data_IF_153770611565
#
_entry.id   IF_153770611565
#
_cell.length_a   1.000
_cell.length_b   1.000
_cell.length_c   1.000
_cell.angle_alpha   90.00
_cell.angle_beta   90.00
_cell.angle_gamma   90.00
#
_symmetry.space_group_name_H-M   'P 1'
#
loop_
_entity.id
_entity.type
_entity.pdbx_description
1 polymer ?
#
# COMPACT_ATOMS: atom_id res chain seq x y z
N UNK A 1 -36.82 1.79 45.83
CA UNK A 1 -36.21 0.49 44.29
C UNK A 1 -35.65 1.29 43.53
N UNK A 2 -34.19 0.36 43.50
CA UNK A 2 -32.96 0.75 42.65
C UNK A 2 -33.78 0.31 41.05
N UNK A 3 -33.79 1.47 40.45
CA UNK A 3 -34.17 1.95 39.22
C UNK A 3 -33.48 0.69 38.48
N UNK A 4 -33.79 -0.04 37.54
CA UNK A 4 -32.85 -1.38 37.00
C UNK A 4 -32.01 -0.28 35.82
N UNK A 5 -30.56 -0.77 36.40
CA UNK A 5 -29.73 -0.11 35.67
C UNK A 5 -29.28 -1.23 34.19
N UNK A 6 -30.26 -1.59 33.47
CA UNK A 6 -29.93 -2.03 32.81
C UNK A 6 -29.06 -2.13 31.70
N UNK A 7 -28.39 -1.93 31.22
CA UNK A 7 -28.17 -1.46 29.43
C UNK A 7 -28.66 -2.04 28.34
N UNK A 8 -29.61 -0.67 27.78
CA UNK A 8 -30.35 -0.52 27.05
C UNK A 8 -30.30 -0.80 25.77
N UNK A 9 -29.80 -1.84 25.33
CA UNK A 9 -29.79 -2.43 24.21
C UNK A 9 -28.47 -2.31 23.60
N UNK A 10 -28.32 -2.59 22.22
CA UNK A 10 -27.13 -1.95 21.55
C UNK A 10 -27.81 -0.65 20.50
N UNK A 11 -27.59 -0.06 20.33
CA UNK A 11 -28.00 1.32 19.00
C UNK A 11 -26.97 1.10 18.24
N UNK A 12 -27.45 0.37 16.74
CA UNK A 12 -26.66 0.46 15.66
C UNK A 12 -26.79 1.66 14.65
N UNK A 13 -25.60 2.65 14.98
CA UNK A 13 -25.18 3.78 14.02
C UNK A 13 -24.46 3.73 12.51
N UNK A 14 -25.29 4.10 11.59
CA UNK A 14 -24.81 4.20 10.16
C UNK A 14 -24.73 5.29 10.32
N UNK A 15 -23.36 5.95 9.75
CA UNK A 15 -22.55 7.21 9.38
C UNK A 15 -22.64 6.52 7.80
N UNK A 16 -22.91 7.98 7.06
CA UNK A 16 -22.81 7.91 5.62
C UNK A 16 -22.25 9.25 5.30
N UNK A 17 -21.04 9.41 4.68
CA UNK A 17 -20.15 10.60 4.89
C UNK A 17 -21.04 10.38 2.70
N UNK A 18 -21.54 11.44 2.66
CA UNK A 18 -21.80 11.98 0.97
C UNK A 18 -20.88 13.46 0.93
N UNK A 19 -19.90 13.32 0.26
CA UNK A 19 -18.94 14.56 -0.59
C UNK A 19 -20.04 15.29 -1.04
N UNK A 20 -20.23 16.84 -0.98
CA UNK A 20 -21.34 17.92 -1.34
C UNK A 20 -20.58 17.74 -2.74
N UNK A 21 -21.27 16.89 -3.89
CA UNK A 21 -21.68 16.99 -5.50
C UNK A 21 -22.06 18.94 -5.70
N UNK A 22 -21.51 19.49 -6.24
CA UNK A 22 -22.24 20.85 -6.92
C UNK A 22 -23.18 20.25 -8.06
N UNK A 23 -23.57 19.24 -8.79
CA UNK A 23 -24.67 18.79 -9.17
C UNK A 23 -24.57 17.52 -9.49
N UNK A 24 -26.16 16.89 -9.39
CA UNK A 24 -26.44 15.01 -9.21
C UNK A 24 -25.55 14.70 -10.69
N UNK A 25 -24.49 13.62 -10.46
CA UNK A 25 -24.26 12.87 -11.89
C UNK A 25 -25.10 12.14 -12.11
N UNK A 26 -24.86 12.15 -13.54
CA UNK A 26 -25.46 10.96 -14.12
C UNK A 26 -25.29 9.85 -14.12
N UNK A 27 -25.71 8.85 -13.47
CA UNK A 27 -25.42 7.52 -13.82
C UNK A 27 -24.79 6.82 -14.73
N UNK A 28 -25.93 7.49 -16.12
CA UNK A 28 -25.64 6.88 -17.31
C UNK A 28 -24.05 7.01 -17.83
N UNK A 29 -24.01 8.45 -17.47
CA UNK A 29 -22.41 8.91 -18.36
C UNK A 29 -21.60 8.35 -17.76
N UNK A 30 -21.19 8.22 -16.00
CA UNK A 30 -20.65 8.15 -15.20
C UNK A 30 -20.31 6.08 -15.49
N UNK A 31 -21.25 5.30 -15.98
CA UNK A 31 -21.31 3.91 -16.44
C UNK A 31 -20.58 3.52 -17.70
N UNK A 32 -21.26 4.85 -18.42
CA UNK A 32 -20.03 4.78 -20.06
C UNK A 32 -18.46 5.28 -19.72
N UNK A 33 -18.55 6.49 -18.94
CA UNK A 33 -17.17 7.30 -18.52
C UNK A 33 -16.19 5.66 -18.18
N UNK A 34 -16.69 4.90 -17.18
CA UNK A 34 -16.05 4.08 -16.51
C UNK A 34 -15.67 2.85 -17.64
N UNK A 35 -16.29 2.36 -18.39
CA UNK A 35 -16.50 1.92 -19.26
C UNK A 35 -15.29 1.98 -20.92
N UNK A 36 -15.14 2.71 -20.49
CA UNK A 36 -14.29 3.32 -21.45
C UNK A 36 -12.73 3.91 -21.48
N UNK A 37 -12.77 4.54 -19.88
CA UNK A 37 -11.60 4.28 -18.58
C UNK A 37 -10.82 2.76 -18.52
N UNK A 38 -11.85 1.48 -18.76
CA UNK A 38 -11.49 0.26 -18.06
C UNK A 38 -10.84 -0.40 -19.64
N UNK A 39 -11.25 0.37 -20.81
CA UNK A 39 -10.99 -0.33 -21.88
C UNK A 39 -9.85 -0.25 -22.13
N UNK A 40 -9.35 1.32 -22.38
CA UNK A 40 -8.33 2.13 -22.42
C UNK A 40 -7.38 1.85 -21.56
N UNK A 41 -7.42 1.60 -20.59
CA UNK A 41 -6.64 0.94 -19.51
C UNK A 41 -6.01 -0.58 -19.64
N UNK A 42 -6.43 -1.22 -19.79
CA UNK A 42 -6.66 -2.77 -20.57
C UNK A 42 -5.77 -2.34 -22.00
N UNK A 43 -5.92 -1.38 -23.22
CA UNK A 43 -4.91 -1.71 -23.68
C UNK A 43 -4.01 -1.25 -23.99
N UNK A 44 -4.03 0.00 -22.65
CA UNK A 44 -2.73 0.41 -22.39
C UNK A 44 -1.41 -0.74 -21.87
N UNK A 45 -2.19 -1.26 -21.13
CA UNK A 45 -1.86 -2.63 -20.25
C UNK A 45 -1.22 -3.69 -21.36
N UNK A 46 -2.09 -3.97 -22.20
CA UNK A 46 -1.66 -4.71 -23.28
C UNK A 46 -0.21 -4.49 -24.00
N UNK A 47 -0.27 -3.37 -23.77
CA UNK A 47 0.77 -2.85 -24.88
C UNK A 47 2.16 -2.72 -24.00
N UNK A 48 2.03 -2.60 -23.12
CA UNK A 48 3.05 -2.45 -21.83
C UNK A 48 3.55 -3.74 -21.31
N UNK A 49 2.82 -4.75 -21.58
CA UNK A 49 3.37 -6.53 -21.41
C UNK A 49 3.72 -6.73 -22.57
N UNK A 50 3.42 -6.65 -23.94
CA UNK A 50 4.26 -6.78 -24.95
C UNK A 50 5.45 -6.37 -24.63
N UNK A 51 5.41 -4.77 -24.85
CA UNK A 51 6.87 -4.22 -24.39
C UNK A 51 7.57 -4.84 -23.73
N UNK A 52 7.12 -5.13 -22.59
CA UNK A 52 8.22 -5.88 -21.25
C UNK A 52 8.26 -6.90 -21.91
N UNK A 53 7.73 -8.10 -22.55
CA UNK A 53 8.46 -9.26 -22.69
C UNK A 53 9.36 -8.97 -23.96
N UNK A 54 9.52 -8.27 -24.72
CA UNK A 54 10.28 -8.02 -25.61
C UNK A 54 11.41 -7.61 -24.68
N UNK A 55 11.78 -6.92 -24.57
CA UNK A 55 12.53 -5.73 -22.84
C UNK A 55 13.39 -7.46 -22.36
N UNK A 56 12.51 -8.01 -21.97
CA UNK A 56 12.67 -9.42 -20.82
C UNK A 56 13.73 -10.11 -21.85
N UNK A 57 12.80 -10.63 -22.98
CA UNK A 57 13.70 -11.18 -24.17
C UNK A 57 15.04 -11.01 -23.98
N UNK A 58 15.46 -9.59 -24.85
CA UNK A 58 16.39 -9.31 -25.22
C UNK A 58 17.23 -9.02 -23.76
N UNK A 59 16.66 -8.77 -22.49
CA UNK A 59 17.78 -8.76 -21.25
C UNK A 59 18.28 -10.31 -21.69
N UNK A 60 17.58 -11.49 -21.15
CA UNK A 60 17.83 -13.02 -20.90
C UNK A 60 19.18 -13.33 -22.36
N UNK A 61 18.23 -12.77 -23.38
CA UNK A 61 19.45 -13.07 -24.54
C UNK A 61 20.83 -12.48 -24.47
N UNK A 62 21.24 -11.47 -23.93
CA UNK A 62 22.62 -10.88 -23.80
C UNK A 62 23.55 -12.05 -22.80
N UNK A 63 22.58 -12.49 -22.00
CA UNK A 63 23.51 -13.82 -20.67
C UNK A 63 22.02 -14.33 -19.74
N UNK A 64 22.07 -15.62 -20.65
CA UNK A 64 21.28 -16.62 -19.34
C UNK A 64 21.21 -16.78 -18.09
N UNK A 65 22.50 -16.38 -17.43
CA UNK A 65 22.34 -16.35 -16.01
C UNK A 65 21.43 -15.27 -15.15
N UNK A 66 21.42 -13.81 -16.11
CA UNK A 66 20.42 -12.75 -15.72
C UNK A 66 19.14 -13.24 -15.38
N UNK A 67 18.54 -14.27 -16.02
CA UNK A 67 17.58 -15.10 -15.27
C UNK A 67 17.03 -15.39 -13.84
N UNK A 68 18.35 -15.44 -13.72
CA UNK A 68 17.93 -15.66 -12.16
C UNK A 68 17.82 -14.38 -11.02
N UNK A 69 18.52 -13.04 -11.52
CA UNK A 69 18.51 -12.38 -10.69
C UNK A 69 17.34 -11.85 -10.35
N UNK A 70 16.61 -11.58 -9.03
CA UNK A 70 15.66 -10.69 -9.06
C UNK A 70 15.31 -9.29 -9.72
N UNK A 71 14.09 -9.55 -10.14
CA UNK A 71 13.28 -8.55 -11.17
C UNK A 71 12.22 -8.21 -11.05
N UNK A 72 11.85 -7.42 -10.71
CA UNK A 72 9.71 -6.53 -10.54
C UNK A 72 9.62 -5.62 -11.62
N UNK A 73 8.52 -6.25 -12.21
CA UNK A 73 8.15 -5.53 -13.53
C UNK A 73 7.07 -4.86 -13.12
N UNK A 74 6.29 -5.89 -12.65
CA UNK A 74 4.69 -5.78 -12.40
C UNK A 74 4.26 -6.34 -10.79
N UNK A 75 3.50 -5.40 -10.29
CA UNK A 75 3.12 -5.86 -8.56
C UNK A 75 1.07 -5.60 -8.84
N UNK A 76 0.62 -6.74 -8.19
CA UNK A 76 -0.39 -6.97 -7.93
C UNK A 76 -1.03 -5.73 -6.87
N UNK A 77 -1.97 -4.81 -7.41
CA UNK A 77 -2.61 -3.72 -6.54
C UNK A 77 -3.50 -4.50 -5.22
N UNK A 78 -4.35 -3.76 -4.85
CA UNK A 78 -5.27 -3.69 -3.48
C UNK A 78 -6.79 -4.23 -4.48
N UNK A 79 -6.51 -4.04 -5.51
CA UNK A 79 -7.70 -4.39 -6.45
C UNK A 79 -7.68 -5.81 -6.79
N UNK A 80 -6.44 -6.27 -6.87
CA UNK A 80 -6.27 -7.32 -7.34
C UNK A 80 -5.70 -7.32 -9.07
N UNK A 81 -5.48 -6.38 -9.45
CA UNK A 81 -5.23 -6.18 -10.89
C UNK A 81 -3.64 -6.01 -10.92
N UNK A 82 -3.20 -5.89 -11.81
CA UNK A 82 -1.03 -6.51 -12.34
C UNK A 82 -1.54 -4.50 -12.51
N UNK A 83 -0.34 -4.23 -12.09
CA UNK A 83 -0.15 -2.79 -12.56
C UNK A 83 1.99 -2.97 -12.75
N UNK A 84 2.08 -1.96 -13.44
CA UNK A 84 3.86 -2.13 -13.62
C UNK A 84 4.08 -1.40 -12.03
N UNK A 85 5.17 -2.07 -11.52
CA UNK A 85 5.91 -1.43 -10.38
C UNK A 85 6.19 0.12 -10.04
N UNK A 86 6.36 0.65 -11.21
CA UNK A 86 6.18 2.36 -11.04
C UNK A 86 5.08 2.97 -10.41
N UNK A 87 3.86 2.51 -11.00
CA UNK A 87 2.82 3.53 -10.29
C UNK A 87 2.72 3.35 -9.39
N UNK A 88 3.58 2.26 -8.17
CA UNK A 88 3.55 2.49 -6.71
C UNK A 88 4.11 3.84 -6.27
N UNK A 89 5.39 4.26 -6.98
CA UNK A 89 6.15 5.06 -6.76
C UNK A 89 5.63 6.69 -7.30
N UNK A 90 5.58 7.36 -6.57
CA UNK A 90 5.58 9.33 -6.90
C UNK A 90 6.20 10.39 -5.99
N UNK A 91 6.49 11.15 -6.68
CA UNK A 91 6.90 12.49 -5.70
C UNK A 91 5.95 12.43 -4.57
N UNK A 92 6.25 12.79 -3.78
CA UNK A 92 5.64 13.35 -2.38
C UNK A 92 5.71 14.26 -1.45
N UNK A 93 5.73 15.26 -2.04
CA UNK A 93 5.80 16.77 -1.25
C UNK A 93 5.12 16.94 0.03
N UNK A 94 5.36 16.72 1.52
CA UNK A 94 5.00 16.80 2.85
C UNK A 94 5.13 18.28 3.24
N UNK A 95 5.47 19.34 2.45
CA UNK A 95 5.80 20.19 3.15
C UNK A 95 6.87 20.46 4.11
N UNK A 96 6.49 21.67 4.70
CA UNK A 96 7.06 22.02 6.10
C UNK A 96 6.88 20.55 7.02
N UNK A 97 6.38 19.41 6.93
CA UNK A 97 6.08 18.19 7.91
C UNK A 97 7.19 17.28 8.13
N UNK A 98 7.92 17.38 7.04
CA UNK A 98 9.01 16.63 7.08
C UNK A 98 10.22 17.19 6.46
N UNK A 99 11.60 17.78 7.29
CA UNK A 99 12.57 18.53 7.01
C UNK A 99 13.22 18.13 6.29
N UNK A 100 13.80 16.97 6.58
CA UNK A 100 14.83 15.89 5.67
C UNK A 100 14.68 14.63 5.46
N UNK A 101 15.43 14.12 4.40
CA UNK A 101 15.40 12.87 4.26
C UNK A 101 15.51 11.21 5.15
N UNK A 102 16.38 12.05 6.30
CA UNK A 102 16.74 11.23 7.28
C UNK A 102 15.15 10.97 8.70
N UNK A 103 14.46 12.35 8.68
CA UNK A 103 13.65 12.17 9.33
C UNK A 103 12.14 11.37 9.10
N UNK A 104 12.36 11.82 7.08
CA UNK A 104 11.47 10.68 6.03
C UNK A 104 11.88 9.05 6.57
N UNK A 105 13.17 8.93 6.81
CA UNK A 105 13.29 7.20 6.67
C UNK A 105 12.92 7.02 8.25
N UNK A 106 13.02 7.71 9.09
CA UNK A 106 12.80 7.78 10.67
C UNK A 106 11.08 7.34 10.85
N UNK A 107 10.30 8.34 9.74
CA UNK A 107 8.98 8.04 10.09
C UNK A 107 8.51 6.98 9.63
N UNK A 108 9.19 6.64 8.18
CA UNK A 108 8.63 5.33 7.43
C UNK A 108 9.12 4.10 8.58
N UNK A 109 10.26 3.90 9.20
CA UNK A 109 10.84 3.04 10.06
C UNK A 109 9.44 2.94 11.03
N UNK A 110 9.21 3.88 12.08
CA UNK A 110 8.21 4.17 12.87
C UNK A 110 6.78 3.01 12.28
N UNK A 111 6.78 3.15 11.26
CA UNK A 111 5.53 2.64 10.71
C UNK A 111 5.24 0.97 11.18
N UNK A 112 4.15 0.13 11.86
CA UNK A 112 4.56 -0.61 12.38
C UNK A 112 4.17 -1.29 11.19
N UNK A 113 5.16 -2.73 11.65
CA UNK A 113 5.30 -3.73 10.52
C UNK A 113 4.17 -4.54 10.72
N UNK A 114 3.44 -5.00 9.56
CA UNK A 114 2.26 -6.10 9.85
C UNK A 114 3.03 -7.22 10.55
N UNK A 115 4.24 -7.96 10.46
CA UNK A 115 4.53 -9.06 11.08
C UNK A 115 4.79 -8.92 12.42
N UNK A 116 4.29 -8.01 13.07
CA UNK A 116 4.73 -7.20 14.44
C UNK A 116 3.46 -7.36 14.78
N UNK A 117 2.10 -7.73 14.19
CA UNK A 117 0.45 -7.28 14.86
C UNK A 117 0.44 -9.42 14.83
N UNK A 118 0.25 -9.54 15.75
CA UNK A 118 -0.70 -11.19 16.38
C UNK A 118 -0.68 -11.63 15.34
N UNK A 119 -0.70 -12.93 14.75
CA UNK A 119 -1.56 -13.72 13.54
C UNK A 119 -2.81 -14.03 14.27
N UNK A 120 -3.59 -13.46 13.80
CA UNK A 120 -5.46 -13.74 13.85
C UNK A 120 -5.14 -14.88 13.28
N UNK A 121 -5.72 -15.87 14.23
CA UNK A 121 -6.32 -17.27 13.86
C UNK A 121 -7.26 -17.39 12.86
N UNK A 122 -6.56 -17.56 11.29
CA UNK A 122 -7.01 -17.57 9.86
C UNK A 122 -7.16 -18.85 9.70
N UNK A 123 -8.27 -19.53 9.88
CA UNK A 123 -9.06 -20.82 9.49
C UNK A 123 -8.79 -20.99 8.00
N UNK A 124 -7.57 -21.68 7.50
CA UNK A 124 -7.63 -21.85 6.19
C UNK A 124 -6.52 -21.36 5.29
N UNK A 125 -5.83 -22.23 5.31
CA UNK A 125 -4.53 -22.25 4.19
C UNK A 125 -4.76 -21.44 2.59
N UNK A 126 -4.86 -20.37 2.62
CA UNK A 126 -4.97 -19.94 0.93
C UNK A 126 -3.64 -18.89 1.26
N UNK A 127 -3.05 -19.05 0.29
CA UNK A 127 -1.15 -18.88 0.03
C UNK A 127 -2.37 -17.53 -0.51
N UNK A 128 -2.55 -16.26 0.21
CA UNK A 128 -2.78 -14.94 0.22
C UNK A 128 -1.00 -14.29 -1.02
N UNK A 129 -1.70 -14.22 -2.17
CA UNK A 129 -1.06 -13.40 -3.30
C UNK A 129 -0.44 -12.13 -2.65
N UNK A 130 0.99 -12.04 -2.92
CA UNK A 130 1.43 -10.83 -2.84
C UNK A 130 0.46 -9.44 -3.48
N UNK A 131 0.55 -8.73 -2.66
CA UNK A 131 -0.26 -7.29 -3.08
C UNK A 131 0.53 -6.14 -2.82
N UNK A 132 0.90 -5.09 -3.31
CA UNK A 132 0.99 -4.13 -2.97
C UNK A 132 0.13 -2.90 -2.58
N UNK A 133 0.12 -2.38 -1.18
CA UNK A 133 -0.76 -1.31 -1.16
C UNK A 133 -0.19 0.14 -1.52
N UNK A 134 -1.45 0.67 -1.60
CA UNK A 134 -1.28 2.14 -2.00
C UNK A 134 -0.80 2.66 -0.67
N UNK A 135 -0.10 4.24 -1.31
CA UNK A 135 0.85 4.90 -0.37
C UNK A 135 -0.20 5.35 0.74
N UNK A 136 -1.55 5.88 0.54
CA UNK A 136 -2.79 6.30 1.14
C UNK A 136 -3.41 5.01 2.43
N UNK A 137 -3.50 3.96 1.71
CA UNK A 137 -3.84 2.99 2.73
C UNK A 137 -2.59 2.89 3.70
N UNK A 138 -1.35 2.66 3.53
CA UNK A 138 -0.32 2.42 4.52
C UNK A 138 -0.16 3.42 5.24
N UNK A 139 -0.41 4.78 5.11
CA UNK A 139 -0.80 6.00 6.15
C UNK A 139 -1.96 5.66 6.83
N UNK A 140 -3.02 5.69 6.30
CA UNK A 140 -4.65 5.57 6.92
C UNK A 140 -4.84 4.45 7.86
N UNK A 141 -3.78 3.59 7.58
CA UNK A 141 -3.85 1.96 8.45
C UNK A 141 -3.11 2.04 9.97
N UNK A 142 -2.11 3.11 9.59
CA UNK A 142 -0.91 3.17 10.40
C UNK A 142 0.19 2.06 10.80
N UNK A 143 -0.36 0.99 9.89
CA UNK A 143 -0.03 -0.48 9.83
C UNK A 143 0.35 -0.68 8.56
N UNK A 144 1.43 -1.07 7.55
CA UNK A 144 1.52 -1.82 6.46
C UNK A 144 0.52 -3.02 6.38
N UNK A 145 -1.13 -2.61 6.07
CA UNK A 145 -2.27 -3.44 6.58
C UNK A 145 -2.41 -4.52 4.51
N UNK A 146 -1.88 -5.67 4.26
CA UNK A 146 -2.36 -5.98 3.11
C UNK A 146 -4.21 -6.30 3.55
N UNK A 147 -4.79 -5.44 2.46
CA UNK A 147 -6.48 -5.50 2.25
C UNK A 147 -6.37 -6.78 1.45
N UNK A 148 -7.68 -7.64 2.64
CA UNK A 148 -8.21 -8.70 2.16
C UNK A 148 -9.60 -8.44 1.53
N UNK A 149 -9.55 -8.21 0.18
CA UNK A 149 -10.82 -7.99 -0.23
C UNK A 149 -11.52 -9.64 -0.93
N UNK A 150 -12.77 -10.01 -0.36
CA UNK A 150 -13.61 -10.91 -1.34
C UNK A 150 -14.02 -10.05 -2.21
N UNK A 151 -13.87 -10.93 -3.54
CA UNK A 151 -14.04 -10.76 -4.30
C UNK A 151 -15.73 -11.42 -4.16
N UNK A 152 -16.86 -10.85 -4.17
CA UNK A 152 -17.77 -10.74 -4.65
C UNK A 152 -17.89 -11.10 -6.13
N UNK A 153 -18.43 -12.77 -6.46
CA UNK A 153 -18.05 -13.01 -7.78
C UNK A 153 -19.64 -12.78 -8.21
N UNK A 154 -19.74 -11.34 -8.78
CA UNK A 154 -20.71 -11.50 -9.61
C UNK A 154 -20.04 -11.47 -11.06
N UNK A 155 -21.09 -12.02 -12.32
CA UNK A 155 -20.36 -12.55 -13.52
C UNK A 155 -20.39 -11.40 -14.44
N UNK A 156 -19.23 -10.27 -14.24
CA UNK A 156 -18.90 -9.82 -15.04
C UNK A 156 -18.16 -10.70 -15.97
N UNK A 157 -18.71 -11.08 -16.97
CA UNK A 157 -17.95 -11.58 -18.27
C UNK A 157 -16.70 -10.56 -18.68
N UNK A 158 -15.75 -10.36 -18.08
CA UNK A 158 -14.54 -9.74 -18.69
C UNK A 158 -14.43 -11.39 -19.47
N UNK A 159 -13.69 -11.58 -20.44
CA UNK A 159 -13.06 -12.33 -21.11
C UNK A 159 -11.61 -11.59 -20.87
N UNK A 160 -11.01 -11.53 -19.71
CA UNK A 160 -9.90 -11.54 -18.91
C UNK A 160 -8.96 -12.62 -20.14
N UNK A 161 -7.71 -11.72 -20.79
CA UNK A 161 -7.00 -12.39 -21.40
C UNK A 161 -5.89 -12.79 -20.06
N UNK A 162 -6.50 -14.34 -19.82
CA UNK A 162 -5.58 -15.74 -19.08
C UNK A 162 -4.01 -15.16 -19.32
N UNK A 163 -3.02 -14.82 -19.60
CA UNK A 163 -1.90 -14.57 -19.47
C UNK A 163 -0.92 -16.09 -18.65
N UNK A 164 -1.62 -17.17 -19.28
CA UNK A 164 -1.51 -18.32 -18.75
C UNK A 164 0.23 -18.47 -19.01
N UNK A 165 1.21 -18.53 -18.27
CA UNK A 165 2.64 -19.03 -18.83
C UNK A 165 3.64 -18.11 -18.74
N UNK A 166 4.23 -16.61 -18.27
CA UNK A 166 4.65 -16.23 -18.50
C UNK A 166 4.98 -15.54 -17.71
N UNK A 167 5.84 -15.47 -16.36
CA UNK A 167 6.46 -14.53 -15.51
C UNK A 167 7.47 -13.97 -15.76
N UNK A 168 6.89 -12.38 -15.87
CA UNK A 168 7.61 -11.24 -16.56
C UNK A 168 8.39 -10.80 -15.54
N UNK A 169 8.08 -11.39 -13.50
CA UNK A 169 9.10 -11.30 -12.97
C UNK A 169 9.68 -12.34 -13.03
N UNK A 170 11.43 -12.46 -13.13
CA UNK A 170 12.28 -13.17 -13.80
C UNK A 170 11.89 -14.46 -12.68
N UNK A 171 12.59 -15.50 -13.63
CA UNK A 171 12.14 -17.08 -13.07
C UNK A 171 13.61 -17.19 -11.66
N UNK A 172 12.79 -17.18 -10.56
CA UNK A 172 13.68 -17.37 -9.45
C UNK A 172 13.25 -18.89 -9.42
N UNK A 173 13.43 -19.93 -9.57
CA UNK A 173 13.22 -21.46 -9.36
C UNK A 173 12.69 -21.21 -7.62
N UNK A 174 11.54 -22.09 -7.81
CA UNK A 174 11.01 -22.93 -6.68
C UNK A 174 11.59 -22.47 -5.34
N UNK A 175 11.49 -21.09 -5.04
CA UNK A 175 11.15 -20.84 -3.46
C UNK A 175 10.09 -19.85 -3.25
N UNK A 176 9.00 -20.38 -3.02
CA UNK A 176 7.91 -19.71 -2.41
C UNK A 176 8.24 -18.85 -1.66
N UNK A 177 9.02 -17.59 -1.95
CA UNK A 177 9.39 -16.20 -1.71
C UNK A 177 8.39 -15.89 -0.49
N UNK A 178 8.12 -16.40 0.92
CA UNK A 178 7.10 -15.30 1.65
C UNK A 178 7.74 -13.96 1.69
N UNK A 179 7.41 -13.41 0.76
CA UNK A 179 7.46 -11.95 0.54
C UNK A 179 6.44 -11.24 1.73
N UNK A 180 7.01 -11.03 3.24
CA UNK A 180 5.84 -10.30 3.74
C UNK A 180 5.71 -9.09 3.54
N UNK A 181 4.51 -8.78 3.17
CA UNK A 181 3.84 -7.67 2.35
C UNK A 181 3.99 -6.39 2.93
N UNK A 182 4.94 -6.17 4.64
CA UNK A 182 4.83 -4.64 4.89
C UNK A 182 6.50 -4.34 4.23
N UNK A 183 7.26 -4.90 3.59
CA UNK A 183 8.85 -4.18 3.62
C UNK A 183 8.41 -3.59 2.00
N UNK A 184 7.88 -4.34 1.29
CA UNK A 184 7.98 -3.35 0.07
C UNK A 184 6.97 -1.87 0.26
N UNK A 185 6.22 -2.25 0.50
CA UNK A 185 5.38 -0.49 1.10
C UNK A 185 6.28 0.41 1.81
N UNK A 186 7.02 -0.12 2.56
CA UNK A 186 7.73 0.92 3.56
C UNK A 186 9.00 1.44 2.46
N UNK A 187 9.56 0.71 1.27
CA UNK A 187 10.01 1.16 0.36
C UNK A 187 9.81 1.82 -0.59
N UNK A 188 8.37 1.52 -1.02
CA UNK A 188 7.97 2.34 -2.45
C UNK A 188 7.74 3.69 -1.30
N UNK A 189 7.07 3.50 0.09
CA UNK A 189 6.76 5.40 0.78
C UNK A 189 7.96 5.96 0.77
N UNK A 190 9.27 5.28 1.28
CA UNK A 190 10.29 6.30 1.54
C UNK A 190 10.79 6.69 0.40
N UNK A 191 10.82 5.85 -0.77
CA UNK A 191 11.29 6.30 -2.02
C UNK A 191 10.94 7.67 -2.50
N UNK A 192 9.12 7.52 -2.50
CA UNK A 192 8.37 8.22 -3.01
C UNK A 192 8.63 9.93 -2.10
N UNK A 193 9.08 9.66 -0.84
CA UNK A 193 8.96 10.73 -0.07
C UNK A 193 10.59 11.69 -0.54
N UNK A 194 11.44 10.43 -0.69
CA UNK A 194 12.85 11.36 -0.86
C UNK A 194 13.01 11.49 -2.55
N UNK A 195 11.68 10.90 -3.10
CA UNK A 195 11.40 12.05 -4.52
C UNK A 195 11.26 13.59 -4.41
N UNK A 196 10.15 13.33 -3.67
CA UNK A 196 9.53 14.58 -3.20
C UNK A 196 10.46 15.36 -2.86
N UNK A 197 11.99 15.29 -2.16
CA UNK A 197 12.58 16.43 -1.40
C UNK A 197 13.91 16.58 -2.59
N UNK A 198 13.49 16.04 -4.00
CA UNK A 198 14.33 16.25 -5.17
C UNK A 198 15.31 15.56 -5.87
N UNK A 199 15.13 14.36 -4.60
CA UNK A 199 16.54 13.05 -4.17
C UNK A 199 16.37 12.27 -5.17
N UNK A 200 17.69 11.79 -6.21
CA UNK A 200 17.75 11.14 -7.26
C UNK A 200 17.07 9.94 -6.71
N UNK A 201 16.48 9.41 -6.28
CA UNK A 201 15.98 8.28 -5.65
C UNK A 201 15.38 6.74 -6.25
N UNK A 202 15.93 5.50 -6.04
CA UNK A 202 15.01 4.54 -6.50
C UNK A 202 14.71 3.59 -5.24
N UNK A 203 13.85 2.34 -5.91
CA UNK A 203 13.54 1.47 -5.17
C UNK A 203 14.99 0.70 -5.93
N UNK A 204 15.23 -0.26 -5.02
CA UNK A 204 16.18 -1.27 -4.82
C UNK A 204 15.81 -2.73 -4.72
N UNK A 205 15.92 -3.88 -5.95
CA UNK A 205 15.27 -5.18 -5.69
C UNK A 205 16.60 -6.10 -5.64
N UNK A 206 16.79 -6.80 -4.90
CA UNK A 206 17.73 -7.36 -4.75
C UNK A 206 17.91 -8.85 -3.67
N UNK A 207 18.90 -9.21 -3.44
CA UNK A 207 18.84 -10.13 -2.30
C UNK A 207 19.55 -9.83 -1.01
N UNK A 208 19.42 -10.07 0.09
CA UNK A 208 20.03 -9.94 1.48
C UNK A 208 21.05 -11.34 1.66
N UNK A 209 22.21 -10.59 2.54
CA UNK A 209 23.27 -11.83 2.99
C UNK A 209 22.68 -13.47 3.00
N UNK A 210 21.96 -13.51 3.10
CA UNK A 210 20.60 -15.02 3.90
C UNK A 210 20.36 -15.23 2.24
N UNK A 211 19.98 -14.98 1.32
CA UNK A 211 19.85 -14.75 -0.09
C UNK A 211 18.04 -14.77 -0.64
N UNK A 212 17.65 -14.04 0.75
CA UNK A 212 16.10 -13.62 0.52
C UNK A 212 16.22 -12.50 -0.37
N UNK A 213 14.94 -12.24 -0.91
CA UNK A 213 14.70 -11.31 -1.89
C UNK A 213 14.20 -10.08 -0.55
N UNK A 214 14.76 -8.74 -1.01
CA UNK A 214 14.31 -7.73 -0.06
C UNK A 214 14.23 -6.49 -1.15
N UNK A 215 13.59 -5.46 -0.85
CA UNK A 215 13.42 -4.08 -1.47
C UNK A 215 13.80 -3.03 -0.48
N UNK A 216 14.75 -2.15 -0.75
CA UNK A 216 15.19 -1.39 -0.02
C UNK A 216 15.35 -0.06 -0.92
N UNK A 217 16.02 1.16 -0.62
CA UNK A 217 15.62 2.19 -1.26
C UNK A 217 17.40 3.26 -1.17
N UNK A 218 17.33 3.78 -2.65
CA UNK A 218 18.93 4.21 -2.79
C UNK A 218 18.35 5.46 -3.25
N UNK A 219 19.20 6.62 -2.99
CA UNK A 219 19.65 8.10 -3.28
C UNK A 219 20.98 7.68 -4.31
N UNK A 220 21.27 8.52 -5.80
CA UNK A 220 22.44 8.46 -6.29
C UNK A 220 23.03 10.02 -5.60
N UNK A 221 23.87 10.12 -4.92
CA UNK A 221 24.63 11.03 -4.46
C UNK A 221 25.72 11.60 -6.21
N UNK A 222 26.44 12.69 -5.99
CA UNK A 222 27.47 13.07 -7.09
C UNK A 222 28.37 11.73 -7.26
N UNK A 223 28.51 11.91 -8.81
CA UNK A 223 29.12 10.88 -9.54
C UNK A 223 28.20 9.48 -9.49
N UNK A 224 26.87 9.57 -9.33
CA UNK A 224 26.25 8.05 -9.04
C UNK A 224 26.47 7.32 -8.07
N UNK A 225 27.64 8.04 -6.89
CA UNK A 225 27.86 6.98 -5.58
C UNK A 225 26.12 6.95 -5.03
N UNK A 226 26.29 5.30 -4.79
CA UNK A 226 24.83 4.88 -3.94
C UNK A 226 24.93 5.30 -2.04
N UNK A 227 23.97 5.27 -1.78
CA UNK A 227 23.57 5.95 -0.44
C UNK A 227 21.94 5.29 0.20
N UNK A 228 22.52 4.17 0.52
CA UNK A 228 20.95 3.18 0.75
C UNK A 228 20.25 3.72 2.08
N UNK A 229 19.12 3.06 2.00
CA UNK A 229 18.44 3.83 2.93
C UNK A 229 17.89 1.93 3.52
N UNK A 230 17.44 1.94 4.70
CA UNK A 230 16.86 0.40 5.41
C UNK A 230 15.61 1.21 5.60
N UNK A 231 14.75 0.36 4.90
CA UNK A 231 13.26 0.92 5.06
C UNK A 231 12.20 0.98 6.49
N UNK A 232 12.58 -0.36 7.05
CA UNK A 232 12.31 -1.10 8.07
C UNK A 232 13.28 -0.45 9.26
N UNK A 233 14.28 0.19 9.24
CA UNK A 233 15.25 0.77 10.13
C UNK A 233 15.70 1.71 10.26
N UNK A 234 15.40 2.68 9.30
CA UNK A 234 15.83 3.86 9.04
C UNK A 234 16.83 4.00 8.95
N UNK A 235 17.79 3.17 8.97
CA UNK A 235 19.32 3.42 8.62
C UNK A 235 19.80 3.86 7.38
N UNK A 236 20.84 4.45 7.50
CA UNK A 236 21.69 5.12 6.13
C UNK A 236 22.46 4.34 6.32
N UNK A 237 23.05 4.06 4.69
CA UNK A 237 24.44 3.51 4.96
C UNK A 237 25.34 3.87 3.32
N UNK A 238 26.26 4.54 3.28
CA UNK A 238 27.01 4.83 2.23
C UNK A 238 28.33 3.97 2.15
N UNK A 239 28.85 4.67 0.63
CA UNK A 239 29.42 3.76 0.09
C UNK A 239 31.13 2.78 1.26
N UNK A 240 31.46 4.25 2.03
CA UNK A 240 32.33 3.68 2.81
C UNK A 240 31.94 2.64 4.13
N UNK A 241 30.34 2.55 3.99
CA UNK A 241 29.86 1.36 4.98
C UNK A 241 29.77 0.07 4.92
N UNK A 242 30.30 -0.07 3.67
CA UNK A 242 30.45 -1.57 3.12
C UNK A 242 30.33 -2.97 3.64
N UNK A 243 31.16 -2.89 5.13
CA UNK A 243 31.11 -4.17 5.45
C UNK A 243 30.01 -3.95 6.56
N UNK A 244 29.01 -2.71 7.23
CA UNK A 244 27.89 -3.14 7.69
C UNK A 244 26.31 -3.53 7.08
N UNK A 245 26.56 -3.37 5.19
CA UNK A 245 25.69 -3.40 4.14
C UNK A 245 24.92 -5.13 4.15
N UNK A 246 23.70 -5.33 4.23
CA UNK A 246 22.80 -6.49 4.50
C UNK A 246 22.66 -6.76 3.30
N UNK A 247 22.97 -6.21 2.22
CA UNK A 247 22.42 -6.37 0.83
C UNK A 247 23.51 -7.13 0.18
N UNK A 248 23.01 -8.47 -0.70
CA UNK A 248 24.18 -9.32 -1.22
C UNK A 248 24.37 -9.04 -2.56
N UNK A 249 23.27 -8.72 -3.45
CA UNK A 249 22.96 -8.57 -4.96
C UNK A 249 21.50 -7.74 -5.03
N UNK A 250 22.28 -7.03 -6.43
CA UNK A 250 21.15 -6.10 -7.16
C UNK A 250 20.61 -6.68 -8.72
N UNK A 251 18.96 -6.71 -8.54
CA UNK A 251 19.09 -7.20 -9.79
C UNK A 251 18.09 -6.11 -10.49
N UNK A 252 17.21 -5.51 -10.22
CA UNK A 252 16.86 -4.05 -10.79
C UNK A 252 16.73 -3.14 -9.65
N UNK A 253 16.54 -1.93 -10.49
CA UNK A 253 16.14 -0.34 -10.10
C UNK A 253 15.02 0.16 -10.32
N UNK A 254 13.90 0.59 -10.25
CA UNK A 254 12.85 1.19 -10.62
C UNK A 254 12.58 2.84 -9.64
N UNK A 255 12.21 3.75 -10.29
CA UNK A 255 11.14 4.71 -9.83
C UNK A 255 9.87 5.26 -10.43
N UNK A 256 9.53 6.52 -10.22
CA UNK A 256 8.36 6.93 -10.84
C UNK A 256 7.80 6.93 -12.10
N UNK A 257 9.41 6.88 -13.09
CA UNK A 257 9.43 7.19 -14.70
C UNK A 257 9.90 5.70 -15.05
N UNK A 258 11.05 4.99 -15.00
CA UNK A 258 11.83 3.94 -15.17
C UNK A 258 12.29 2.96 -14.34
N UNK A 259 12.40 1.67 -15.22
CA UNK A 259 13.09 0.49 -14.32
C UNK A 259 14.37 0.12 -15.04
N UNK A 260 15.33 0.13 -14.31
CA UNK A 260 16.64 -0.71 -14.80
C UNK A 260 16.89 -1.74 -14.48
N UNK A 261 17.16 -2.82 -14.87
CA UNK A 261 17.89 -4.02 -14.82
C UNK A 261 19.20 -4.02 -14.82
N UNK A 262 20.05 -4.70 -13.82
CA UNK A 262 21.17 -4.76 -13.65
C UNK A 262 22.03 -5.71 -14.77
N UNK A 263 22.71 -5.18 -15.74
CA UNK A 263 23.43 -6.08 -17.39
C UNK A 263 25.00 -6.35 -16.19
N UNK A 264 25.45 -6.12 -15.17
CA UNK A 264 26.67 -6.29 -14.76
C UNK A 264 27.13 -7.64 -15.11
N UNK A 265 28.42 -7.66 -15.03
CA UNK A 265 28.68 -9.70 -14.79
C UNK A 265 28.96 -9.79 -13.36
N UNK A 266 29.36 -8.74 -12.43
CA UNK A 266 28.80 -8.94 -10.77
C UNK A 266 27.46 -8.03 -10.59
N UNK A 267 26.93 -9.01 -9.82
CA UNK A 267 25.55 -8.59 -9.28
C UNK A 267 25.81 -8.20 -7.59
N UNK A 268 26.77 -8.23 -7.29
CA UNK A 268 27.01 -7.97 -5.75
C UNK A 268 26.72 -6.36 -5.62
N UNK A 269 26.05 -5.78 -4.48
CA UNK A 269 26.03 -4.91 -4.38
C UNK A 269 26.40 -3.96 -4.19
N UNK A 270 27.81 -4.48 -3.67
CA UNK A 270 29.24 -3.74 -3.64
C UNK A 270 30.02 -3.23 -4.94
N UNK A 271 29.99 -4.40 -6.00
CA UNK A 271 30.40 -4.45 -6.93
C UNK A 271 29.97 -3.70 -8.16
N UNK A 272 28.53 -3.34 -8.00
CA UNK A 272 27.76 -2.85 -8.62
C UNK A 272 28.26 -1.42 -9.62
N UNK A 273 28.40 -0.89 -10.28
CA UNK A 273 27.80 0.46 -11.03
C UNK A 273 26.38 0.63 -10.81
N UNK A 274 26.35 2.05 -10.27
CA UNK A 274 25.41 2.83 -9.98
C UNK A 274 24.89 3.87 -10.79
N UNK A 275 26.02 4.00 -11.98
CA UNK A 275 25.80 4.76 -13.07
C UNK A 275 24.46 4.02 -14.13
N UNK A 276 23.18 4.56 -13.71
CA UNK A 276 22.31 4.03 -14.48
C UNK A 276 22.44 4.54 -15.94
N UNK A 277 22.64 5.24 -16.36
CA UNK A 277 22.57 5.82 -17.70
C UNK A 277 23.76 5.22 -18.77
N UNK A 278 24.48 4.61 -18.11
CA UNK A 278 25.66 3.59 -19.08
C UNK A 278 24.09 2.56 -19.79
N UNK A 279 24.14 2.41 -20.88
CA UNK A 279 23.09 1.47 -21.37
C UNK A 279 24.11 -0.11 -21.64
N UNK A 280 25.04 -0.31 -21.45
CA UNK A 280 26.38 -1.57 -21.12
C UNK A 280 26.22 -2.03 -19.85
N UNK A 281 26.23 -1.07 -18.86
CA UNK A 281 25.81 -1.90 -17.69
C UNK A 281 24.77 -2.15 -16.59
N UNK A 282 23.52 -1.48 -17.33
CA UNK A 282 21.62 -1.33 -17.47
C UNK A 282 21.30 -1.24 -18.30
N UNK A 283 19.75 -2.22 -18.37
CA UNK A 283 18.70 -2.37 -19.68
C UNK A 283 18.10 -1.76 -18.87
N UNK A 284 17.56 -0.37 -19.48
CA UNK A 284 16.30 0.45 -19.48
C UNK A 284 14.86 -0.08 -19.95
N UNK A 285 13.77 0.08 -19.01
CA UNK A 285 12.62 -0.33 -19.42
C UNK A 285 11.78 1.28 -19.14
N UNK A 286 11.48 2.10 -20.34
CA UNK A 286 10.87 3.28 -19.94
C UNK A 286 9.53 2.47 -19.47
N UNK A 287 8.86 4.01 -18.61
CA UNK A 287 7.52 3.66 -18.02
C UNK A 287 7.27 5.20 -17.40
N UNK A 288 7.29 5.74 -18.41
CA UNK A 288 6.17 7.27 -17.90
C UNK A 288 5.24 7.54 -17.33
N UNK A 289 4.57 7.92 -16.60
CA UNK A 289 3.19 7.86 -15.96
C UNK A 289 2.34 7.69 -17.18
N UNK A 290 2.43 8.64 -18.33
CA UNK A 290 1.20 8.74 -19.66
C UNK A 290 1.04 7.72 -20.24
N UNK A 291 1.84 6.75 -20.26
CA UNK A 291 2.51 5.30 -21.10
C UNK A 291 1.71 4.17 -20.19
N UNK A 292 1.42 4.29 -19.28
CA UNK A 292 0.76 3.34 -17.90
C UNK A 292 -0.60 3.85 -17.77
N UNK A 293 -1.66 1.99 -17.07
CA UNK A 293 -2.63 2.38 -16.78
C UNK A 293 -2.73 3.33 -15.90
N UNK A 294 -3.85 4.28 -15.53
CA UNK A 294 -4.31 5.25 -14.53
C UNK A 294 -4.79 4.28 -13.70
N UNK A 295 -3.63 4.16 -12.43
CA UNK A 295 -4.41 3.90 -11.11
C UNK A 295 -5.58 4.26 -10.68
N UNK A 296 -6.64 3.63 -10.45
CA UNK A 296 -7.55 3.84 -10.00
C UNK A 296 -8.00 5.16 -8.69
N UNK A 297 -6.93 5.74 -8.42
CA UNK A 297 -6.66 6.85 -7.57
C UNK A 297 -6.12 8.05 -7.74
N UNK A 298 -7.17 9.28 -7.29
CA UNK A 298 -5.91 10.18 -7.55
C UNK A 298 -4.88 10.62 -6.86
N UNK A 299 -4.05 11.07 -7.20
CA UNK A 299 -3.19 11.91 -5.59
C UNK A 299 -3.59 12.67 -5.01
N UNK A 300 -3.89 11.80 -4.05
CA UNK A 300 -4.23 12.70 -2.23
C UNK A 300 -2.89 13.08 -2.09
N UNK A 301 -2.79 14.61 -2.55
CA UNK A 301 -1.68 15.47 -1.38
C UNK A 301 -1.43 15.40 0.18
N UNK A 302 -0.56 14.89 0.94
CA UNK A 302 -0.53 14.73 2.03
C UNK A 302 -0.22 16.24 2.99
N UNK A 303 -1.50 16.87 2.94
CA UNK A 303 -1.59 18.17 3.62
C UNK A 303 -1.78 18.08 5.06
N UNK A 304 -1.73 18.82 5.71
CA UNK A 304 -2.68 18.96 7.41
C UNK A 304 -3.81 18.83 7.16
N UNK A 305 -4.48 18.56 7.87
CA UNK A 305 -5.95 18.32 8.06
C UNK A 305 -6.14 19.57 7.68
N UNK A 306 -7.33 19.73 6.94
CA UNK A 306 -8.25 21.04 6.41
C UNK A 306 -9.37 21.40 7.94
N UNK A 307 -9.71 20.58 8.79
CA UNK A 307 -10.03 20.81 9.69
C UNK A 307 -9.38 21.68 11.06
N UNK A 308 -9.61 23.16 11.41
CA UNK A 308 -8.89 24.01 12.10
C UNK A 308 -8.64 23.87 13.72
N UNK A 309 -9.83 22.81 13.86
CA UNK A 309 -9.81 22.31 15.72
C UNK A 309 -10.83 21.44 15.30
N UNK A 310 -10.08 19.89 15.30
CA UNK A 310 -10.39 18.53 15.49
C UNK A 310 -10.85 18.25 16.83
N UNK A 311 -10.79 19.18 17.75
CA UNK A 311 -11.32 18.93 19.00
C UNK A 311 -12.20 19.12 18.93
N UNK A 312 -12.90 20.78 18.93
CA UNK A 312 -14.14 21.30 18.97
C UNK A 312 -15.21 20.50 18.18
N UNK A 313 -14.62 19.97 16.57
CA UNK A 313 -15.25 19.13 16.22
C UNK A 313 -15.61 17.90 16.75
N UNK A 314 -15.22 17.47 17.20
CA UNK A 314 -15.30 16.23 17.61
C UNK A 314 -16.49 16.22 18.69
N UNK A 315 -16.10 17.25 19.41
CA UNK A 315 -17.05 17.75 20.69
C UNK A 315 -18.60 18.45 20.47
N UNK A 316 -18.60 18.88 19.22
CA UNK A 316 -19.46 19.29 18.44
C UNK A 316 -20.32 18.03 17.76
N UNK A 317 -19.51 17.02 17.17
CA UNK A 317 -20.46 15.92 16.57
C UNK A 317 -20.95 14.36 17.73
N UNK A 318 -20.29 14.81 18.54
CA UNK A 318 -20.89 14.18 20.16
C UNK A 318 -21.29 14.83 20.33
N UNK A 319 -22.11 15.85 20.57
CA UNK A 319 -22.82 16.43 21.34
C UNK A 319 -24.33 16.54 20.44
N UNK A 320 -23.79 16.17 19.12
CA UNK A 320 -25.66 16.15 18.20
C UNK A 320 -25.63 14.58 18.02
N UNK A 321 -24.84 13.41 18.74
CA UNK A 321 -25.00 12.40 18.46
C UNK A 321 -25.78 12.10 19.91
N UNK A 322 -24.84 12.53 20.85
CA UNK A 322 -25.99 12.58 22.57
C UNK A 322 -27.34 12.89 21.77
N UNK A 323 -27.47 13.89 21.68
CA UNK A 323 -28.75 14.47 21.68
C UNK A 323 -29.57 13.82 20.70
N UNK A 324 -29.63 13.68 19.30
CA UNK A 324 -30.02 12.26 18.56
C UNK A 324 -30.32 11.24 18.97
N UNK A 325 -29.43 10.37 20.06
CA UNK A 325 -29.51 9.44 20.79
C UNK A 325 -30.73 9.41 21.89
N UNK A 326 -30.73 10.63 22.53
CA UNK A 326 -31.55 11.11 23.33
C UNK A 326 -32.74 11.18 23.17
N UNK A 327 -32.97 11.97 21.88
CA UNK A 327 -34.56 12.29 21.39
C UNK A 327 -34.89 10.67 20.89
N UNK A 328 -33.96 9.96 20.12
CA UNK A 328 -34.87 8.51 19.62
C UNK A 328 -35.25 7.82 20.94
N UNK A 329 -34.65 7.87 22.07
CA UNK A 329 -34.85 7.39 22.75
C UNK A 329 -36.35 7.28 23.80
N UNK A 330 -36.12 8.60 23.51
CA UNK A 330 -37.63 9.34 24.07
C UNK A 330 -38.91 9.19 23.05
N UNK A 331 -38.72 9.00 21.82
CA UNK A 331 -39.40 8.92 20.64
C UNK A 331 -40.25 7.59 20.10
N UNK A 332 -38.84 6.49 20.26
CA UNK A 332 -39.27 5.52 19.82
C UNK A 332 -38.94 4.32 20.75
N UNK A 333 -38.53 4.21 22.14
CA UNK A 333 -38.73 3.35 22.80
C UNK A 333 -39.42 3.72 24.44
N UNK A 334 -40.08 4.99 24.30
CA UNK A 334 -41.17 5.33 25.17
C UNK A 334 -40.23 5.73 26.70
N UNK A 335 -39.15 6.04 26.65
CA UNK A 335 -38.27 6.35 27.73
C UNK A 335 -38.64 7.32 28.34
N UNK A 336 -39.39 7.89 29.64
CA UNK A 336 -39.46 8.93 30.10
C UNK A 336 -38.63 8.93 31.34
N UNK A 337 -37.87 9.93 30.75
CA UNK A 337 -36.69 10.67 31.99
C UNK A 337 -35.35 11.43 31.26
N UNK A 338 -34.44 11.67 31.65
CA UNK A 338 -33.33 12.34 31.23
C UNK A 338 -32.52 11.12 30.56
N UNK A 339 -31.97 10.92 29.64
CA UNK A 339 -31.14 10.20 29.35
C UNK A 339 -29.28 10.21 29.63
N UNK A 340 -29.11 9.52 31.04
CA UNK A 340 -27.76 9.81 31.63
C UNK A 340 -26.52 9.22 31.15
N UNK A 341 -25.79 10.14 30.56
CA UNK A 341 -24.37 9.72 29.74
C UNK A 341 -23.29 9.60 31.15
N UNK A 342 -23.09 8.29 31.26
CA UNK A 342 -21.84 7.96 32.22
C UNK A 342 -20.43 7.99 31.20
N UNK A 343 -19.64 9.41 31.89
CA UNK A 343 -18.37 9.51 31.21
C UNK A 343 -17.16 8.64 32.02
N UNK A 344 -17.45 7.79 33.37
CA UNK A 344 -16.57 6.58 34.07
C UNK A 344 -16.47 5.17 33.14
N UNK A 345 -17.86 5.42 32.70
CA UNK A 345 -18.12 3.99 32.11
C UNK A 345 -17.48 4.07 30.50
N UNK A 346 -17.75 5.35 29.94
CA UNK A 346 -16.75 5.40 28.52
C UNK A 346 -16.10 5.51 29.07
N UNK A 347 -14.37 5.89 29.57
CA UNK A 347 -13.68 6.01 29.80
C UNK A 347 -12.94 4.24 30.40
N UNK A 348 -13.38 2.98 30.81
CA UNK A 348 -13.57 2.34 31.19
C UNK A 348 -13.40 1.04 29.87
N UNK A 349 -14.69 1.12 28.95
CA UNK A 349 -14.85 0.42 27.92
C UNK A 349 -14.32 1.33 27.05
N UNK A 350 -13.34 1.98 26.96
CA UNK A 350 -12.83 2.41 25.59
C UNK A 350 -11.83 1.69 25.30
N UNK A 351 -10.64 0.64 25.75
CA UNK A 351 -9.75 -0.08 25.44
C UNK A 351 -10.74 -1.58 25.49
N UNK A 352 -12.37 -1.70 25.46
CA UNK A 352 -12.63 -2.82 24.78
C UNK A 352 -13.03 -2.26 23.43
N UNK A 353 -13.68 -1.45 23.25
CA UNK A 353 -14.27 -0.51 22.23
C UNK A 353 -13.12 -1.02 21.05
N UNK A 354 -11.94 -0.26 21.42
CA UNK A 354 -11.07 -0.23 20.51
C UNK A 354 -10.55 -1.68 20.10
N UNK A 355 -10.56 -2.60 20.91
CA UNK A 355 -10.60 -3.86 20.87
C UNK A 355 -11.39 -4.51 19.38
N UNK A 356 -12.77 -4.15 20.20
CA UNK A 356 -14.13 -4.85 19.30
C UNK A 356 -13.52 -3.63 17.67
N UNK A 357 -13.54 -2.99 17.72
CA UNK A 357 -13.29 -2.14 16.43
C UNK A 357 -12.30 -2.85 15.48
N UNK A 358 -11.05 -3.33 15.84
CA UNK A 358 -10.22 -3.75 15.24
C UNK A 358 -10.66 -5.21 14.80
N UNK A 359 -11.75 -5.96 15.92
CA UNK A 359 -12.17 -7.05 15.20
C UNK A 359 -12.73 -7.35 14.02
N UNK A 360 -14.15 -6.06 14.03
CA UNK A 360 -15.20 -5.81 12.89
C UNK A 360 -14.47 -5.78 11.96
N UNK A 361 -13.06 -5.20 11.89
CA UNK A 361 -12.24 -5.14 10.57
C UNK A 361 -11.94 -6.08 9.91
N UNK A 362 -11.98 -7.32 10.38
CA UNK A 362 -11.59 -8.61 10.35
C UNK A 362 -12.61 -9.60 10.06
N UNK A 363 -13.53 -9.35 10.36
CA UNK A 363 -14.73 -10.87 10.23
C UNK A 363 -16.12 -10.42 10.67
N UNK A 364 -16.87 -10.32 9.41
CA UNK A 364 -18.33 -9.80 10.26
C UNK A 364 -19.12 -10.98 8.90
N UNK A 365 -18.88 -12.64 9.42
CA UNK A 365 -19.55 -13.87 8.69
C UNK A 365 -19.99 -14.48 9.87
N UNK A 366 -18.78 -14.52 10.78
CA UNK A 366 -18.93 -15.94 12.13
C UNK A 366 -20.36 -15.52 13.29
N UNK A 367 -20.81 -14.25 13.22
CA UNK A 367 -21.84 -14.17 14.01
C UNK A 367 -23.72 -14.24 13.40
N UNK A 368 -23.53 -14.89 12.34
CA UNK A 368 -24.96 -15.05 11.69
C UNK A 368 -25.36 -16.58 11.83
N UNK A 369 -24.67 -17.23 12.35
CA UNK A 369 -24.66 -19.11 12.48
C UNK A 369 -24.99 -19.02 13.89
N UNK A 370 -25.38 -18.53 15.00
CA UNK A 370 -25.68 -18.68 16.30
C UNK A 370 -26.77 -18.33 16.30
N UNK A 371 -27.94 -18.22 15.86
CA UNK A 371 -29.71 -17.41 15.70
C UNK A 371 -30.40 -18.95 14.74
N UNK A 372 -29.71 -19.54 14.79
CA UNK A 372 -30.43 -20.81 13.78
C UNK A 372 -29.87 -22.18 14.59
N UNK A 373 -30.46 -22.18 16.27
CA UNK A 373 -30.35 -23.70 16.65
C UNK A 373 -31.60 -23.53 17.75
#
# INVERSE_FOLDING_TARGET
MPASTAPAGLLTLQLELRPPFSAALDESLLKSQQRLEHARDADVMAAFVSRAKAWWGDYVSQNLAFKARPIKVLATGEDGSQYPVCCFVRPLQLGRCLASAREAARFVSLLRRREDLAPLPSGGQSELAECWCLLHTVLASGTAVKVSLRARAGPINARGVEAKGFDLNGAGGGNKGGGSGGREEMALLLCSLLLGFGLDAWVVVGRLHDGSGHSWVMTRGPLASPCFWEPATGVRYLITDVDTWPYQSVGCVFNHNRLAANCQCDDSAFGTSYVLEDAALWRELPMPPQDLPALPWSPIPLAPSPIPDPLALEAHLEAQLRAAAAQHRRQALGVEGLTVWDDTLAQLLMPALAAYEHVSGAGSEGCREARRK
#
